data_IF_735805528700
#
_entry.id   IF_735805528700
#
_cell.length_a   1.000
_cell.length_b   1.000
_cell.length_c   1.000
_cell.angle_alpha   90.00
_cell.angle_beta   90.00
_cell.angle_gamma   90.00
#
_symmetry.space_group_name_H-M   'P 1'
#
loop_
_entity.id
_entity.type
_entity.pdbx_description
1 polymer ?
#
# COMPACT_ATOMS: atom_id res chain seq x y z
N UNK A 1 19.44 -12.77 17.37
CA UNK A 1 18.59 -12.15 16.70
C UNK A 1 17.38 -13.22 15.70
N UNK A 2 16.45 -13.17 16.17
CA UNK A 2 15.73 -13.83 15.40
C UNK A 2 15.60 -13.66 13.95
N UNK A 3 15.28 -14.79 12.47
CA UNK A 3 15.68 -14.57 11.23
C UNK A 3 14.35 -13.36 10.75
N UNK A 4 13.53 -13.11 11.80
CA UNK A 4 12.98 -11.92 11.03
C UNK A 4 13.43 -10.51 11.13
N UNK A 5 14.29 -10.49 12.60
CA UNK A 5 14.92 -9.27 13.02
C UNK A 5 16.22 -9.19 12.14
N UNK A 6 17.10 -10.34 11.49
CA UNK A 6 18.30 -10.14 10.54
C UNK A 6 17.49 -10.15 9.52
N UNK A 7 16.31 -10.30 9.12
CA UNK A 7 16.05 -9.84 7.70
C UNK A 7 15.62 -8.68 7.11
N UNK A 8 14.79 -8.13 8.59
CA UNK A 8 14.68 -6.62 8.28
C UNK A 8 15.93 -5.27 8.12
N UNK A 9 17.11 -6.09 9.42
CA UNK A 9 18.03 -5.36 8.90
C UNK A 9 18.86 -5.46 7.66
N UNK A 10 18.98 -6.97 7.18
CA UNK A 10 19.32 -6.75 5.65
C UNK A 10 18.66 -5.88 4.96
N UNK A 11 17.33 -6.18 4.61
CA UNK A 11 16.94 -5.24 3.75
C UNK A 11 17.03 -3.71 3.87
N UNK A 12 17.18 -3.50 5.35
CA UNK A 12 17.41 -1.63 5.74
C UNK A 12 18.76 -1.26 5.11
N UNK A 13 20.00 -1.80 5.21
CA UNK A 13 20.94 -1.83 4.49
C UNK A 13 21.14 -0.90 3.06
N UNK A 14 19.86 -1.72 2.11
CA UNK A 14 19.90 -1.71 1.17
C UNK A 14 18.98 -0.77 0.78
N UNK A 15 17.88 -0.19 1.64
CA UNK A 15 17.27 0.54 1.32
C UNK A 15 17.52 1.86 1.78
N UNK A 16 16.75 2.84 0.92
CA UNK A 16 17.12 4.54 1.28
C UNK A 16 16.64 5.22 1.97
N UNK A 17 16.72 6.13 3.09
CA UNK A 17 16.22 6.49 3.66
C UNK A 17 14.93 7.46 3.84
N UNK A 18 14.56 7.71 2.48
CA UNK A 18 13.48 8.14 1.82
C UNK A 18 12.56 7.37 1.40
N UNK A 19 12.94 5.89 1.71
CA UNK A 19 11.70 5.17 1.53
C UNK A 19 11.14 4.55 2.10
N UNK A 20 9.77 4.05 2.41
CA UNK A 20 9.14 3.50 3.48
C UNK A 20 8.94 2.35 3.51
N UNK A 21 9.29 1.22 3.92
CA UNK A 21 8.89 -0.26 4.25
C UNK A 21 7.69 -0.57 4.66
N UNK A 22 7.17 -1.19 4.49
CA UNK A 22 5.82 -1.73 4.76
C UNK A 22 6.03 -3.12 4.87
N UNK A 23 5.94 -3.42 6.11
CA UNK A 23 5.80 -5.13 6.34
C UNK A 23 4.62 -5.93 6.38
N UNK A 24 4.35 -6.69 5.18
CA UNK A 24 3.57 -7.27 4.64
C UNK A 24 3.44 -8.55 6.27
N UNK A 25 2.32 -8.40 6.42
CA UNK A 25 2.20 -9.02 7.61
C UNK A 25 0.88 -9.98 7.58
N UNK A 26 0.36 -9.97 6.57
CA UNK A 26 -0.89 -11.35 6.47
C UNK A 26 -0.45 -12.68 6.01
N UNK A 27 -1.16 -12.92 7.53
CA UNK A 27 -1.00 -14.53 7.31
C UNK A 27 -0.04 -15.22 8.35
N UNK A 28 0.79 -14.02 8.83
CA UNK A 28 1.90 -14.06 9.71
C UNK A 28 1.04 -14.11 11.23
N UNK A 29 1.44 -14.67 12.56
CA UNK A 29 1.50 -14.37 13.83
C UNK A 29 1.69 -13.13 14.39
N UNK A 30 0.64 -12.80 15.60
CA UNK A 30 1.17 -11.64 16.08
C UNK A 30 2.83 -11.86 16.75
N UNK A 31 2.97 -12.84 17.22
CA UNK A 31 4.14 -12.95 17.47
C UNK A 31 5.40 -12.51 16.25
N UNK A 32 5.13 -12.68 15.43
CA UNK A 32 6.25 -12.90 14.10
C UNK A 32 6.35 -10.88 13.76
N UNK A 33 4.98 -10.59 14.31
CA UNK A 33 4.72 -9.16 14.02
C UNK A 33 5.25 -8.17 15.56
N UNK A 34 5.52 -8.54 16.23
CA UNK A 34 5.79 -8.34 17.59
C UNK A 34 7.29 -8.09 17.36
N UNK A 35 7.98 -9.32 16.88
CA UNK A 35 9.51 -9.43 16.55
C UNK A 35 9.97 -8.53 15.63
N UNK A 36 8.93 -8.34 14.23
CA UNK A 36 9.60 -6.83 13.44
C UNK A 36 9.06 -5.28 14.13
N UNK A 37 8.34 -5.14 15.39
CA UNK A 37 7.92 -4.30 15.81
C UNK A 37 9.06 -4.05 16.46
N UNK A 38 9.68 -4.73 17.50
CA UNK A 38 10.83 -4.86 18.26
C UNK A 38 11.98 -4.22 17.51
N UNK A 39 11.79 -4.81 16.55
CA UNK A 39 13.55 -4.52 15.43
C UNK A 39 13.02 -2.90 15.37
N UNK A 40 11.93 -2.13 15.32
CA UNK A 40 12.08 -0.73 15.12
C UNK A 40 10.63 -0.57 14.09
N UNK A 41 10.06 -1.14 13.30
CA UNK A 41 8.90 -1.54 12.38
C UNK A 41 7.77 -0.77 12.73
N UNK A 42 7.08 0.27 12.16
CA UNK A 42 5.66 0.64 12.69
C UNK A 42 4.64 0.35 11.23
N UNK A 43 5.33 0.10 10.85
CA UNK A 43 4.56 0.33 9.30
C UNK A 43 4.19 -0.97 8.73
N UNK A 44 2.61 -1.43 9.13
CA UNK A 44 2.46 -3.26 8.93
C UNK A 44 1.33 -3.66 7.90
N UNK A 45 1.14 -3.76 6.88
CA UNK A 45 0.52 -4.27 6.10
C UNK A 45 -1.04 -5.42 5.84
N UNK A 46 -1.75 -5.04 6.04
CA UNK A 46 -2.46 -6.24 6.09
C UNK A 46 -3.48 -6.29 4.77
N UNK A 47 -4.24 -7.37 3.96
CA UNK A 47 -5.04 -7.60 2.97
C UNK A 47 -6.77 -8.16 3.46
N UNK A 48 -6.95 -8.75 4.79
CA UNK A 48 -7.85 -9.08 5.13
C UNK A 48 -8.75 -8.37 6.51
N UNK A 49 -9.57 -7.59 6.12
CA UNK A 49 -10.16 -6.90 7.21
C UNK A 49 -10.43 -7.44 8.62
N UNK A 50 -11.20 -8.76 8.46
CA UNK A 50 -10.78 -9.56 10.00
C UNK A 50 -9.39 -9.65 10.41
N UNK A 51 -8.54 -10.12 9.86
CA UNK A 51 -7.20 -9.83 10.46
C UNK A 51 -6.55 -8.95 10.35
N UNK A 52 -7.10 -8.06 9.74
CA UNK A 52 -6.31 -6.55 10.69
C UNK A 52 -6.88 -6.15 11.74
N UNK A 53 -8.62 -6.05 11.97
CA UNK A 53 -9.01 -6.31 13.10
C UNK A 53 -8.53 -6.95 14.39
N UNK A 54 -8.37 -8.21 14.06
CA UNK A 54 -8.19 -9.43 15.03
C UNK A 54 -6.49 -8.94 15.66
N UNK A 55 -5.63 -8.13 14.97
CA UNK A 55 -4.64 -8.26 15.12
C UNK A 55 -3.70 -6.71 15.65
N UNK A 56 -4.84 -5.79 15.48
CA UNK A 56 -5.29 -4.98 16.01
C UNK A 56 -5.45 -4.00 17.24
N UNK A 57 -6.38 -5.59 17.55
CA UNK A 57 -6.49 -5.64 19.39
C UNK A 57 -5.56 -6.02 19.89
N UNK A 58 -4.86 -6.98 19.56
CA UNK A 58 -3.41 -7.48 20.18
C UNK A 58 -2.21 -7.17 20.54
N UNK A 59 -1.95 -5.94 19.84
CA UNK A 59 -0.80 -5.62 18.93
C UNK A 59 -0.61 -3.68 19.36
N UNK A 60 0.76 -3.33 19.51
CA UNK A 60 0.33 -1.69 20.10
C UNK A 60 0.15 -1.01 19.41
N UNK A 61 -0.21 0.54 19.81
CA UNK A 61 -1.92 0.84 18.94
C UNK A 61 -0.46 2.09 18.97
N UNK A 62 0.77 2.06 18.60
CA UNK A 62 1.28 3.02 17.54
C UNK A 62 1.69 2.30 16.08
N UNK A 63 1.51 1.52 15.96
CA UNK A 63 1.39 0.48 14.72
C UNK A 63 0.53 1.76 13.50
N UNK A 64 1.23 1.82 12.48
CA UNK A 64 0.83 2.27 11.44
C UNK A 64 0.02 1.14 10.57
N UNK A 65 -1.24 1.22 10.39
CA UNK A 65 -2.22 0.22 9.90
C UNK A 65 -2.55 0.39 8.74
N UNK A 66 -1.49 -0.30 7.68
CA UNK A 66 -1.78 0.08 5.96
C UNK A 66 -2.76 -1.11 5.68
N UNK A 67 -3.70 -0.77 4.83
CA UNK A 67 -4.79 -2.18 4.08
C UNK A 67 -4.28 -1.73 2.63
N UNK A 68 -3.94 -3.18 2.48
CA UNK A 68 -3.16 -3.50 0.62
C UNK A 68 -3.97 -4.24 0.03
N UNK A 69 -4.57 -5.09 0.74
CA UNK A 69 -6.19 -5.71 -0.28
C UNK A 69 -7.02 -4.93 -0.87
N UNK A 70 -7.72 -5.92 -1.70
CA UNK A 70 -9.14 -5.74 -2.31
C UNK A 70 -10.31 -5.01 -0.86
N UNK A 71 -10.04 -4.08 -0.72
CA UNK A 71 -11.40 -3.50 0.16
C UNK A 71 -13.02 -3.63 -0.53
N UNK A 72 -13.54 -4.53 -0.04
CA UNK A 72 -15.20 -4.43 0.15
C UNK A 72 -15.99 -3.17 0.23
N UNK A 73 -16.88 -2.70 -0.06
CA UNK A 73 -17.25 -1.31 0.26
C UNK A 73 -18.24 -1.56 1.60
N UNK A 74 -18.67 -2.91 2.03
CA UNK A 74 -19.55 -3.01 3.25
C UNK A 74 -18.14 -3.14 4.33
N UNK A 75 -17.03 -3.37 4.00
CA UNK A 75 -16.19 -3.52 5.24
C UNK A 75 -15.51 -2.55 5.55
N UNK A 76 -15.38 -0.90 4.90
CA UNK A 76 -14.77 0.28 4.74
C UNK A 76 -14.78 0.86 6.11
N UNK A 77 -16.30 0.83 6.93
CA UNK A 77 -16.24 1.20 8.07
C UNK A 77 -15.79 0.55 9.24
N UNK A 78 -15.56 -0.66 8.74
CA UNK A 78 -15.16 -1.17 9.99
C UNK A 78 -13.40 -0.66 10.27
N UNK A 79 -12.70 -0.47 8.98
CA UNK A 79 -11.33 0.50 8.96
C UNK A 79 -10.95 1.46 9.25
N UNK A 80 -11.85 2.53 8.86
CA UNK A 80 -11.73 3.50 8.76
C UNK A 80 -11.55 4.70 9.93
N UNK A 81 -11.53 3.84 11.14
CA UNK A 81 -11.84 4.86 12.40
C UNK A 81 -10.24 4.66 12.85
N UNK A 82 -9.50 3.94 12.10
CA UNK A 82 -8.00 3.90 12.82
C UNK A 82 -6.80 3.40 11.62
N UNK A 83 -7.85 3.62 10.63
CA UNK A 83 -6.18 2.98 9.35
C UNK A 83 -5.69 4.05 9.04
N UNK A 84 -4.50 3.55 8.86
CA UNK A 84 -3.43 5.10 8.50
C UNK A 84 -3.60 5.58 6.92
N UNK A 85 -3.19 4.38 6.13
CA UNK A 85 -2.85 4.45 4.68
C UNK A 85 -3.97 3.18 3.83
N UNK A 86 -4.89 3.70 3.14
CA UNK A 86 -5.84 2.22 2.12
C UNK A 86 -4.96 2.56 0.86
N UNK A 87 -3.98 1.20 0.39
CA UNK A 87 -3.57 1.77 -0.68
C UNK A 87 -3.92 0.85 -1.86
N UNK A 88 -5.47 0.35 -1.75
CA UNK A 88 -6.36 -0.14 -2.83
C UNK A 88 -7.44 0.53 -3.27
N UNK A 89 -7.65 1.50 -3.55
CA UNK A 89 -8.65 2.27 -4.28
C UNK A 89 -9.14 2.26 -5.29
N UNK A 90 -9.33 0.89 -5.55
CA UNK A 90 -9.37 0.79 -7.08
C UNK A 90 -10.81 1.53 -8.18
N UNK A 91 -11.77 2.42 -7.53
CA UNK A 91 -12.98 2.30 -8.05
C UNK A 91 -13.48 3.35 -7.61
N UNK A 92 -14.02 4.57 -8.34
CA UNK A 92 -15.04 5.39 -7.90
C UNK A 92 -16.25 5.24 -6.99
N UNK A 93 -16.77 4.25 -6.70
CA UNK A 93 -17.52 3.73 -6.04
C UNK A 93 -16.68 3.18 -4.51
N UNK A 94 -15.90 2.50 -4.17
CA UNK A 94 -14.72 2.89 -3.43
C UNK A 94 -14.44 3.95 -2.96
N UNK A 95 -13.95 4.69 -3.65
CA UNK A 95 -13.59 6.03 -3.32
C UNK A 95 -14.46 7.09 -2.51
N UNK A 96 -16.02 7.01 -3.01
CA UNK A 96 -17.26 7.63 -2.31
C UNK A 96 -17.63 6.66 -0.98
N UNK A 97 -17.48 5.63 -1.10
CA UNK A 97 -17.88 4.93 0.39
C UNK A 97 -17.11 5.22 1.52
N UNK A 98 -15.45 5.46 1.10
CA UNK A 98 -14.41 5.47 1.70
C UNK A 98 -14.79 7.07 2.46
N UNK A 99 -15.46 7.95 1.84
CA UNK A 99 -15.43 9.53 1.92
C UNK A 99 -16.65 9.43 2.71
N UNK A 100 -17.68 9.06 2.36
CA UNK A 100 -18.91 9.22 3.52
C UNK A 100 -18.95 8.46 4.39
N UNK A 101 -17.88 7.26 4.61
CA UNK A 101 -17.71 6.60 5.94
C UNK A 101 -16.84 7.89 6.63
N UNK A 102 -15.83 8.05 6.35
CA UNK A 102 -15.18 8.89 6.80
C UNK A 102 -16.15 10.30 7.12
N UNK A 103 -17.00 10.48 6.64
CA UNK A 103 -17.42 11.56 6.88
C UNK A 103 -18.59 11.19 8.53
N UNK A 104 -19.05 10.25 8.39
CA UNK A 104 -19.66 10.19 9.60
C UNK A 104 -18.75 10.23 10.59
N UNK A 105 -17.57 10.06 10.55
CA UNK A 105 -16.53 9.72 11.93
C UNK A 105 -15.56 11.22 11.94
N UNK A 106 -16.00 12.39 11.10
CA UNK A 106 -15.70 13.50 11.05
C UNK A 106 -14.04 13.32 11.35
N UNK A 107 -13.41 12.73 10.38
CA UNK A 107 -12.11 12.00 10.28
C UNK A 107 -11.89 12.36 8.29
N UNK A 108 -10.18 12.73 8.66
CA UNK A 108 -10.25 12.50 7.22
C UNK A 108 -8.92 11.42 6.83
N UNK A 109 -9.47 10.59 5.62
CA UNK A 109 -8.62 9.03 5.86
C UNK A 109 -7.43 9.14 4.38
N UNK A 110 -6.39 8.75 4.65
CA UNK A 110 -5.47 8.38 3.90
C UNK A 110 -5.40 7.30 2.57
N UNK A 111 -5.30 8.26 1.61
CA UNK A 111 -6.13 7.04 -0.05
C UNK A 111 -4.73 7.10 -0.58
N UNK A 112 -4.30 5.66 -1.38
CA UNK A 112 -3.84 5.72 -2.62
C UNK A 112 -4.72 5.39 -3.71
N UNK A 113 -4.59 5.98 -4.85
CA UNK A 113 -5.40 5.38 -5.82
C UNK A 113 -4.64 3.90 -6.55
N UNK A 114 -5.19 2.97 -6.62
CA UNK A 114 -4.55 1.98 -7.10
C UNK A 114 -4.78 2.09 -8.43
N UNK A 115 -3.57 1.92 -9.51
CA UNK A 115 -3.59 1.87 -10.83
C UNK A 115 -3.21 0.41 -11.69
N UNK A 116 -4.08 -0.14 -12.43
CA UNK A 116 -3.52 -1.50 -13.41
C UNK A 116 -2.85 -0.52 -14.73
N UNK A 117 -1.80 -1.80 -14.59
CA UNK A 117 -0.59 -1.17 -15.26
C UNK A 117 -0.35 -2.57 -15.86
N UNK A 118 -0.60 -3.39 -15.46
CA UNK A 118 -0.38 -4.63 -15.51
C UNK A 118 -0.80 -5.76 -16.53
N UNK A 119 -0.49 -6.53 -17.31
CA UNK A 119 -1.31 -7.50 -18.23
C UNK A 119 -2.28 -8.27 -18.23
N UNK A 120 -2.44 -8.90 -16.75
CA UNK A 120 -3.38 -9.67 -16.50
C UNK A 120 -4.62 -8.75 -16.05
N UNK A 121 -6.03 -9.18 -16.84
CA UNK A 121 -7.05 -8.57 -17.11
C UNK A 121 -7.99 -8.82 -15.24
N UNK A 122 -7.25 -9.70 -14.62
CA UNK A 122 -7.95 -9.75 -13.45
C UNK A 122 -7.71 -9.27 -12.20
N UNK A 123 -6.60 -8.20 -12.49
CA UNK A 123 -5.95 -7.13 -11.40
C UNK A 123 -7.22 -6.43 -11.37
N UNK A 124 -7.13 -5.47 -10.74
CA UNK A 124 -8.28 -4.44 -9.82
C UNK A 124 -7.12 -3.14 -10.04
N UNK A 125 -8.29 -1.80 -9.78
CA UNK A 125 -7.40 -0.35 -10.40
C UNK A 125 -7.99 0.20 -11.38
N UNK A 126 -7.85 1.64 -11.33
CA UNK A 126 -8.14 2.43 -12.74
C UNK A 126 -7.22 2.41 -13.81
N UNK A 127 -7.76 2.45 -15.07
CA UNK A 127 -7.14 2.71 -15.97
C UNK A 127 -6.58 3.85 -16.20
N UNK A 128 -5.26 4.18 -16.69
CA UNK A 128 -4.82 5.13 -16.80
C UNK A 128 -5.76 6.90 -17.37
N UNK A 129 -6.71 6.40 -18.25
CA UNK A 129 -7.67 7.01 -18.55
C UNK A 129 -8.35 7.93 -17.76
N UNK A 130 -9.07 6.63 -16.84
CA UNK A 130 -10.08 6.77 -15.54
C UNK A 130 -9.09 7.83 -14.52
N UNK A 131 -7.99 7.42 -14.05
CA UNK A 131 -7.06 8.23 -13.42
C UNK A 131 -7.02 9.02 -13.36
N UNK A 132 -7.28 10.13 -15.02
CA UNK A 132 -7.20 11.66 -15.21
C UNK A 132 -7.85 11.93 -15.01
N UNK A 133 -9.13 11.75 -14.95
CA UNK A 133 -10.56 11.83 -14.40
C UNK A 133 -10.98 12.51 -13.55
N UNK A 134 -10.27 11.62 -12.54
CA UNK A 134 -10.58 11.85 -11.06
C UNK A 134 -10.84 13.52 -10.56
N UNK A 135 -9.82 14.14 -11.53
CA UNK A 135 -9.18 15.53 -10.64
C UNK A 135 -10.72 15.98 -10.02
N UNK A 136 -11.48 16.37 -10.70
CA UNK A 136 -13.00 17.02 -10.29
C UNK A 136 -13.81 16.97 -9.53
N UNK A 137 -13.57 15.23 -9.46
CA UNK A 137 -14.25 14.66 -8.55
C UNK A 137 -13.84 14.52 -6.98
N UNK A 138 -12.46 14.38 -6.98
CA UNK A 138 -11.78 14.71 -5.90
C UNK A 138 -11.67 15.96 -4.82
N UNK A 139 -11.91 17.53 -5.74
CA UNK A 139 -12.04 18.29 -5.18
C UNK A 139 -13.08 18.59 -4.01
N UNK A 140 -14.46 17.57 -4.20
CA UNK A 140 -15.23 17.66 -3.13
C UNK A 140 -15.16 16.75 -2.15
N UNK A 141 -14.16 16.06 -2.30
CA UNK A 141 -14.20 15.05 -0.98
C UNK A 141 -13.60 15.42 0.33
N UNK A 142 -13.72 15.93 0.78
CA UNK A 142 -13.42 16.88 1.66
C UNK A 142 -12.82 16.04 3.00
N UNK A 143 -13.00 14.52 2.95
CA UNK A 143 -12.80 13.53 3.88
C UNK A 143 -11.65 12.75 3.69
N UNK A 144 -11.67 12.93 2.38
CA UNK A 144 -10.60 11.81 1.60
C UNK A 144 -8.96 12.72 1.48
N UNK A 145 -7.64 12.48 1.72
CA UNK A 145 -6.72 12.95 1.68
C UNK A 145 -5.90 11.85 0.56
N UNK A 146 -5.40 12.09 -1.20
CA UNK A 146 -5.24 11.64 -1.75
C UNK A 146 -3.56 11.44 -1.61
N UNK A 147 -2.76 10.80 -1.27
CA UNK A 147 -1.55 10.57 -0.91
C UNK A 147 -0.54 10.52 -2.04
N UNK A 148 -0.92 9.62 -3.14
CA UNK A 148 -0.34 9.18 -4.07
C UNK A 148 -1.03 7.86 -4.72
N UNK A 149 -0.08 7.09 -5.42
CA UNK A 149 -0.79 6.32 -6.18
C UNK A 149 -0.23 4.91 -6.05
N UNK A 150 -0.92 3.77 -6.01
CA UNK A 150 -0.29 2.25 -5.75
C UNK A 150 -0.52 1.59 -6.80
N UNK A 151 0.89 0.65 -7.24
CA UNK A 151 0.57 -0.10 -8.40
C UNK A 151 1.66 -1.44 -8.08
N UNK A 152 1.08 -2.62 -9.07
CA UNK A 152 2.04 -3.69 -9.22
C UNK A 152 2.36 -3.90 -10.92
N UNK A 153 3.46 -4.82 -10.77
CA UNK A 153 4.01 -4.58 -12.04
C UNK A 153 3.26 -6.24 -12.25
N UNK A 154 3.43 -6.65 -13.67
CA UNK A 154 3.02 -8.40 -13.89
C UNK A 154 3.76 -9.14 -13.38
N UNK A 155 3.10 -10.20 -13.44
CA UNK A 155 3.65 -11.21 -12.47
C UNK A 155 4.65 -12.00 -13.49
N UNK A 156 5.83 -11.42 -14.12
CA UNK A 156 6.93 -12.22 -15.01
C UNK A 156 8.33 -12.38 -14.19
N UNK A 157 9.39 -13.00 -14.57
CA UNK A 157 10.65 -12.68 -14.00
C UNK A 157 11.28 -12.32 -15.34
N UNK A 158 10.79 -11.02 -16.21
CA UNK A 158 11.56 -10.02 -17.38
C UNK A 158 11.28 -8.90 -16.97
N UNK A 159 12.25 -8.76 -16.42
CA UNK A 159 13.40 -7.25 -15.51
C UNK A 159 12.41 -6.00 -16.38
N UNK A 160 12.61 -6.25 -17.64
CA UNK A 160 12.26 -4.91 -19.13
C UNK A 160 10.89 -4.89 -18.74
N UNK A 161 9.95 -5.89 -18.43
CA UNK A 161 8.56 -5.40 -18.30
C UNK A 161 8.20 -5.31 -17.26
N UNK A 162 8.82 -6.02 -15.89
CA UNK A 162 8.75 -5.22 -14.54
C UNK A 162 8.97 -3.78 -14.75
N UNK A 163 10.15 -3.23 -15.17
CA UNK A 163 10.26 -1.86 -14.99
C UNK A 163 9.42 -0.57 -16.01
N UNK A 164 8.87 -1.30 -17.02
CA UNK A 164 8.06 -1.27 -18.14
C UNK A 164 6.52 -0.28 -17.18
N UNK A 165 6.13 -1.16 -16.16
CA UNK A 165 5.08 -1.55 -15.39
C UNK A 165 5.58 -0.27 -14.62
N UNK A 166 6.82 -0.19 -13.61
CA UNK A 166 6.82 0.88 -12.85
C UNK A 166 7.25 2.15 -13.94
N UNK A 167 7.85 2.18 -14.66
CA UNK A 167 7.79 3.81 -15.18
C UNK A 167 6.57 4.45 -15.69
N UNK A 168 5.71 3.38 -15.73
CA UNK A 168 4.31 3.58 -16.36
C UNK A 168 3.66 4.18 -14.84
N UNK A 169 3.59 3.76 -13.55
CA UNK A 169 3.02 4.06 -12.72
C UNK A 169 3.82 5.38 -12.44
N UNK A 170 5.44 5.68 -12.43
CA UNK A 170 5.76 6.63 -11.75
C UNK A 170 5.20 7.93 -12.79
N UNK A 171 5.02 7.52 -13.97
CA UNK A 171 4.75 8.57 -15.21
C UNK A 171 2.85 9.36 -14.71
N UNK A 172 2.35 8.22 -14.57
CA UNK A 172 1.03 8.94 -13.88
C UNK A 172 1.16 9.38 -12.59
N UNK A 173 2.07 9.16 -11.72
CA UNK A 173 1.68 9.73 -10.80
C UNK A 173 2.50 11.06 -10.59
N UNK A 174 3.62 11.42 -11.66
CA UNK A 174 4.18 12.87 -12.04
C UNK A 174 2.97 13.44 -12.93
N UNK A 175 2.11 13.25 -13.50
CA UNK A 175 1.08 13.63 -14.54
C UNK A 175 -0.27 14.10 -13.82
N UNK A 176 -1.03 13.12 -12.36
CA UNK A 176 -1.60 13.23 -11.95
C UNK A 176 -1.50 14.22 -10.80
N UNK A 177 -0.37 14.29 -9.89
CA UNK A 177 0.30 14.92 -9.15
C UNK A 177 0.67 16.80 -9.89
N UNK A 178 1.11 16.95 -10.71
CA UNK A 178 1.33 17.81 -11.78
C UNK A 178 3.10 18.40 -11.15
N UNK A 179 3.72 16.87 -11.05
CA UNK A 179 4.92 16.54 -10.41
C UNK A 179 5.26 17.40 -9.15
N UNK A 180 3.99 17.46 -8.45
CA UNK A 180 4.34 17.56 -6.74
C UNK A 180 4.67 16.13 -5.93
N UNK A 181 5.50 16.29 -4.93
CA UNK A 181 5.73 15.28 -4.31
C UNK A 181 4.39 14.02 -3.89
N UNK A 182 4.73 12.94 -4.26
CA UNK A 182 3.34 12.17 -3.93
C UNK A 182 4.06 10.61 -3.22
N UNK A 183 3.24 9.68 -2.59
CA UNK A 183 3.54 8.52 -2.42
C UNK A 183 3.40 7.71 -3.61
N UNK A 184 4.30 6.83 -4.01
CA UNK A 184 4.56 6.30 -5.12
C UNK A 184 4.48 4.54 -4.42
N UNK A 185 3.35 3.59 -4.30
CA UNK A 185 3.70 2.96 -3.45
C UNK A 185 3.87 1.94 -4.69
N UNK A 186 4.59 0.83 -4.85
CA UNK A 186 5.59 0.04 -5.77
C UNK A 186 6.07 -0.84 -5.13
N UNK A 187 6.16 -1.94 -6.03
CA UNK A 187 7.72 -3.24 -5.37
C UNK A 187 7.27 -3.78 -4.13
N UNK A 188 7.69 -5.21 -4.57
CA UNK A 188 7.31 -5.81 -2.86
C UNK A 188 8.61 -6.77 -3.02
N UNK A 189 8.33 -8.13 -2.48
CA UNK A 189 9.81 -9.19 -2.20
C UNK A 189 10.81 -9.12 -3.24
N UNK A 190 10.29 -9.26 -4.66
CA UNK A 190 10.82 -9.56 -5.54
C UNK A 190 11.41 -8.68 -6.23
N UNK A 191 10.77 -7.47 -6.31
CA UNK A 191 10.82 -6.42 -7.26
C UNK A 191 11.35 -5.58 -6.58
N UNK A 192 11.55 -5.35 -5.18
CA UNK A 192 11.47 -3.68 -4.63
C UNK A 192 12.55 -3.12 -4.83
N UNK A 193 13.84 -3.67 -5.69
CA UNK A 193 14.97 -2.75 -5.75
C UNK A 193 14.83 -2.45 -7.15
N UNK A 194 13.97 -3.16 -8.22
CA UNK A 194 13.95 -2.23 -9.39
C UNK A 194 12.85 -1.17 -9.57
N UNK A 195 11.87 -1.28 -8.59
CA UNK A 195 10.89 -0.40 -8.62
C UNK A 195 11.52 0.87 -7.51
N UNK A 196 12.61 1.13 -6.46
CA UNK A 196 13.00 1.86 -6.01
C UNK A 196 13.65 3.09 -7.12
N UNK A 197 14.71 2.06 -7.83
CA UNK A 197 15.42 2.77 -9.28
C UNK A 197 14.22 3.39 -9.63
N UNK A 198 13.13 3.01 -10.32
CA UNK A 198 12.17 3.34 -11.30
C UNK A 198 11.05 4.69 -10.25
N UNK A 199 11.74 4.81 -9.26
CA UNK A 199 11.21 6.20 -8.24
C UNK A 199 10.22 5.74 -7.16
N UNK A 200 10.26 4.28 -6.95
CA UNK A 200 9.41 3.91 -5.79
C UNK A 200 9.47 4.64 -4.04
N UNK A 201 8.37 5.45 -3.27
CA UNK A 201 8.95 5.90 -2.49
C UNK A 201 8.70 5.08 -1.24
N UNK A 202 7.76 4.08 -1.47
CA UNK A 202 6.75 3.11 -0.74
C UNK A 202 7.31 1.80 -0.90
N UNK A 203 7.62 1.09 -0.78
CA UNK A 203 7.96 -0.45 -0.86
C UNK A 203 6.82 -1.72 -0.01
N UNK A 204 6.23 -2.48 -0.56
CA UNK A 204 5.34 -3.70 0.24
C UNK A 204 5.63 -5.00 0.71
N UNK A 205 6.87 -5.34 1.65
CA UNK A 205 7.83 -6.31 1.53
C UNK A 205 7.15 -7.33 2.60
N UNK A 206 6.83 -8.58 2.43
CA UNK A 206 6.54 -9.55 2.99
C UNK A 206 7.19 -10.89 3.13
N UNK A 207 7.51 -11.51 1.71
CA UNK A 207 8.52 -12.98 2.04
C UNK A 207 9.94 -12.85 2.94
N UNK A 208 10.23 -12.05 2.60
CA UNK A 208 11.94 -11.66 2.52
C UNK A 208 11.88 -11.01 3.96
N UNK A 209 10.68 -10.24 4.53
CA UNK A 209 10.98 -10.32 6.01
C UNK A 209 10.21 -11.75 6.80
N UNK A 210 9.57 -12.24 6.79
CA UNK A 210 8.76 -13.07 7.50
C UNK A 210 9.03 -14.91 7.02
N UNK A 211 9.21 -14.72 5.73
CA UNK A 211 9.56 -16.47 5.21
C UNK A 211 8.66 -16.18 4.87
N UNK A 212 8.06 -17.75 3.36
CA UNK A 212 7.37 -18.56 3.18
C UNK A 212 6.08 -18.36 3.55
N UNK A 213 4.67 -18.76 3.27
CA UNK A 213 3.77 -19.15 3.93
C UNK A 213 3.64 -20.24 4.05
N UNK A 214 3.24 -20.83 5.40
CA UNK A 214 3.22 -21.52 5.63
C UNK A 214 1.13 -22.05 5.64
#
# INVERSE_FOLDING_TARGET
MSSITRNIAAIRQHLPQDVTMICVSKFHTVDAIMEAYHAGERDFGESRVQELLHKRELLPQDIRWHFIGHLQTNKVKMIVPFVHLIHSVDSVRLLDTIHREAEKMQRRVKILLEVHVAKEDTKSGFTPEELLTLHSRLSALNHIEVCGIMGMATNTEDEHEIRRCFQTIKMLSDTFFNHMPATISMGMSDDYQIAIEEGSNMVRIGSSIFGERK
#
